data_IF_970368326632
#
_entry.id   IF_970368326632
#
_cell.length_a   1.000
_cell.length_b   1.000
_cell.length_c   1.000
_cell.angle_alpha   90.00
_cell.angle_beta   90.00
_cell.angle_gamma   90.00
#
_symmetry.space_group_name_H-M   'P 1'
#
loop_
_entity.id
_entity.type
_entity.pdbx_description
1 polymer ?
#
# COMPACT_ATOMS: atom_id res chain seq x y z
N UNK A 1 -15.37 13.20 -60.59
CA UNK A 1 -15.35 11.92 -59.46
C UNK A 1 -16.47 12.59 -58.57
N UNK A 2 -18.04 11.89 -58.48
CA UNK A 2 -18.50 10.87 -57.62
C UNK A 2 -18.08 11.70 -56.20
N UNK A 3 -19.46 11.34 -55.27
CA UNK A 3 -20.40 11.17 -55.74
C UNK A 3 -20.96 11.25 -53.94
N UNK A 4 -21.91 11.92 -53.68
CA UNK A 4 -22.99 12.47 -53.19
C UNK A 4 -23.38 11.24 -51.58
N UNK A 5 -24.42 11.70 -50.68
CA UNK A 5 -25.19 11.11 -49.88
C UNK A 5 -24.60 10.07 -48.83
N UNK A 6 -25.86 10.14 -47.26
CA UNK A 6 -26.53 10.52 -47.09
C UNK A 6 -27.27 9.65 -46.66
N UNK A 7 -28.14 8.94 -45.85
CA UNK A 7 -29.53 8.44 -45.52
C UNK A 7 -29.00 6.76 -44.97
N UNK A 8 -29.88 6.57 -44.53
CA UNK A 8 -30.60 4.97 -44.05
C UNK A 8 -29.34 4.73 -41.97
N UNK A 9 -30.44 4.90 -40.91
CA UNK A 9 -31.71 4.40 -40.79
C UNK A 9 -32.04 2.97 -41.05
N UNK A 10 -31.75 2.33 -40.43
CA UNK A 10 -32.26 0.65 -40.35
C UNK A 10 -33.19 0.41 -39.27
N UNK A 11 -34.68 0.51 -39.59
CA UNK A 11 -36.06 0.16 -38.62
C UNK A 11 -35.80 -1.34 -38.24
N UNK A 12 -35.74 -1.91 -37.43
CA UNK A 12 -36.57 -3.47 -37.28
C UNK A 12 -36.88 -3.45 -35.36
N UNK A 13 -38.05 -2.61 -34.93
CA UNK A 13 -39.07 -3.53 -34.79
C UNK A 13 -39.23 -4.55 -33.69
N UNK A 14 -40.39 -4.72 -33.23
CA UNK A 14 -40.41 -5.79 -31.78
C UNK A 14 -40.73 -4.95 -30.85
N UNK A 15 -42.01 -4.01 -30.41
CA UNK A 15 -43.76 -5.00 -30.13
C UNK A 15 -43.19 -4.65 -28.45
N UNK A 16 -44.46 -4.59 -28.13
CA UNK A 16 -45.28 -5.00 -26.81
C UNK A 16 -45.18 -3.78 -25.54
N UNK A 17 -46.94 -3.01 -26.01
CA UNK A 17 -47.53 -2.79 -24.71
C UNK A 17 -47.10 -1.92 -23.55
N UNK A 18 -47.80 -0.31 -23.91
CA UNK A 18 -48.90 0.11 -22.64
C UNK A 18 -48.35 -0.34 -20.93
N UNK A 19 -47.69 -0.06 -20.32
CA UNK A 19 -48.17 0.48 -18.99
C UNK A 19 -48.14 1.49 -18.36
N UNK A 20 -49.05 2.38 -18.19
CA UNK A 20 -49.08 3.35 -17.22
C UNK A 20 -48.43 2.92 -15.83
N UNK A 21 -47.26 3.81 -15.98
CA UNK A 21 -46.74 3.53 -13.78
C UNK A 21 -47.08 4.72 -13.31
N UNK A 22 -47.82 5.16 -12.78
CA UNK A 22 -48.41 6.23 -12.11
C UNK A 22 -46.90 7.10 -11.39
N UNK A 23 -47.11 8.11 -11.20
CA UNK A 23 -46.21 9.11 -10.42
C UNK A 23 -46.18 8.89 -9.46
N UNK A 24 -45.37 8.20 -8.02
CA UNK A 24 -45.47 8.50 -6.99
C UNK A 24 -44.09 9.23 -6.13
N UNK A 25 -44.31 10.44 -6.12
CA UNK A 25 -43.81 11.34 -5.64
C UNK A 25 -43.30 10.62 -3.62
N UNK A 26 -42.04 9.94 -3.60
CA UNK A 26 -41.91 9.96 -2.38
C UNK A 26 -40.18 10.48 -2.42
N UNK A 27 -40.68 11.32 -1.46
CA UNK A 27 -39.62 12.56 -0.70
C UNK A 27 -38.10 11.87 -0.65
N UNK A 28 -37.00 12.65 -1.39
CA UNK A 28 -35.71 12.62 -1.27
C UNK A 28 -35.30 12.70 0.46
N UNK A 29 -35.58 12.87 1.77
CA UNK A 29 -34.63 13.13 2.70
C UNK A 29 -33.49 12.72 2.61
N UNK A 30 -32.40 13.59 2.40
CA UNK A 30 -31.10 13.63 2.73
C UNK A 30 -30.34 12.35 3.22
N UNK A 31 -29.26 11.86 2.89
CA UNK A 31 -27.67 12.07 3.40
C UNK A 31 -26.54 11.75 1.88
N UNK A 32 -26.10 12.66 2.21
CA UNK A 32 -25.08 12.67 1.36
C UNK A 32 -23.68 11.93 2.46
N UNK A 33 -24.13 10.70 2.12
CA UNK A 33 -22.72 9.91 2.96
C UNK A 33 -21.50 9.81 1.85
N UNK A 34 -20.95 10.81 2.53
CA UNK A 34 -19.25 11.41 1.77
C UNK A 34 -18.60 9.82 2.37
N UNK A 35 -18.36 9.10 1.40
CA UNK A 35 -17.26 7.29 1.13
C UNK A 35 -16.07 8.64 1.47
N UNK A 36 -15.24 7.84 2.71
CA UNK A 36 -14.04 8.68 2.94
C UNK A 36 -12.96 8.01 1.63
N UNK A 37 -12.50 8.74 1.26
CA UNK A 37 -11.50 8.09 0.18
C UNK A 37 -10.23 7.08 0.51
N UNK A 38 -10.38 5.76 0.23
CA UNK A 38 -9.01 4.91 0.08
C UNK A 38 -8.17 4.80 1.31
N UNK A 39 -8.66 3.77 2.21
CA UNK A 39 -7.61 3.45 3.48
C UNK A 39 -7.43 2.55 4.57
N UNK A 40 -8.49 1.35 4.49
CA UNK A 40 -8.29 -0.04 4.95
C UNK A 40 -8.86 -0.94 4.52
N UNK A 41 -7.46 -1.59 3.84
CA UNK A 41 -7.80 -3.19 3.50
C UNK A 41 -6.88 -4.19 4.27
N UNK A 42 -7.17 -4.81 4.67
CA UNK A 42 -6.67 -6.03 5.77
C UNK A 42 -5.42 -5.56 6.96
N UNK A 43 -6.12 -5.75 7.70
CA UNK A 43 -5.51 -5.63 9.16
C UNK A 43 -5.89 -7.11 9.67
N UNK A 44 -5.41 -7.95 9.01
CA UNK A 44 -4.79 -9.31 10.00
C UNK A 44 -4.59 -9.07 11.33
N UNK A 45 -5.30 -9.56 11.78
CA UNK A 45 -5.22 -8.97 13.61
C UNK A 45 -4.22 -9.57 14.07
N UNK A 46 -2.99 -9.04 13.57
CA UNK A 46 -1.45 -9.56 14.46
C UNK A 46 -1.13 -8.38 15.30
N UNK A 47 -2.71 -9.15 16.76
CA UNK A 47 -2.27 -8.14 17.91
C UNK A 47 -0.39 -7.90 18.38
N UNK A 48 0.08 -6.87 17.73
CA UNK A 48 1.93 -6.31 18.45
C UNK A 48 1.49 -5.11 18.97
N UNK A 49 2.44 -4.76 20.21
CA UNK A 49 2.35 -4.02 20.95
C UNK A 49 3.21 -2.64 20.35
N UNK A 50 3.95 -3.36 19.27
CA UNK A 50 5.12 -2.57 18.38
C UNK A 50 3.99 -1.43 17.75
N UNK A 51 5.32 -0.54 17.58
CA UNK A 51 4.51 0.75 16.49
C UNK A 51 4.21 -0.07 14.90
N UNK A 52 3.38 0.94 14.22
CA UNK A 52 2.97 0.60 12.85
C UNK A 52 4.76 0.65 11.77
N UNK A 53 4.56 -0.39 10.96
CA UNK A 53 5.74 0.20 10.09
C UNK A 53 5.40 1.49 8.78
N UNK A 54 6.18 2.24 8.71
CA UNK A 54 5.72 3.48 7.89
C UNK A 54 5.70 2.43 6.32
N UNK A 55 4.74 3.71 6.02
CA UNK A 55 4.14 3.28 4.55
C UNK A 55 5.05 4.10 3.50
N UNK A 56 5.99 3.39 2.48
CA UNK A 56 6.55 3.98 1.84
C UNK A 56 5.98 3.08 0.53
N UNK A 57 6.24 3.94 -0.48
CA UNK A 57 5.46 3.87 -1.89
C UNK A 57 6.08 2.09 -2.33
N UNK A 58 7.64 2.01 -2.15
CA UNK A 58 8.74 1.15 -3.12
C UNK A 58 8.57 -0.02 -1.84
N UNK A 59 8.06 -0.09 -0.66
CA UNK A 59 8.16 -0.95 0.06
C UNK A 59 6.84 -2.20 0.02
N UNK A 60 5.82 -2.14 -0.64
CA UNK A 60 4.53 -2.23 -0.70
C UNK A 60 3.80 -2.26 0.69
N UNK A 61 3.09 -3.41 0.63
CA UNK A 61 2.31 -3.22 2.04
C UNK A 61 3.10 -3.74 2.86
N UNK A 62 3.15 -3.59 3.94
CA UNK A 62 4.29 -3.66 4.67
C UNK A 62 4.22 -3.81 6.48
N UNK A 63 2.69 -5.30 6.90
CA UNK A 63 2.51 -5.38 8.27
C UNK A 63 3.24 -5.96 8.80
N UNK A 64 2.99 -5.87 10.22
CA UNK A 64 3.35 -6.67 11.05
C UNK A 64 3.71 -8.54 10.93
N UNK A 65 2.54 -8.84 10.30
CA UNK A 65 2.36 -10.18 9.89
C UNK A 65 2.71 -10.56 9.21
N UNK A 66 3.23 -9.92 8.34
CA UNK A 66 3.76 -10.13 6.89
C UNK A 66 5.06 -9.98 6.78
N UNK A 67 5.60 -9.62 8.41
CA UNK A 67 7.34 -9.61 8.30
C UNK A 67 7.38 -10.50 9.56
N UNK A 68 6.67 -11.34 10.25
CA UNK A 68 6.63 -12.43 11.11
C UNK A 68 6.61 -14.00 9.88
N UNK A 69 5.51 -13.58 9.84
CA UNK A 69 5.32 -15.14 8.36
C UNK A 69 6.41 -15.27 7.72
N UNK A 70 7.14 -14.01 6.95
CA UNK A 70 8.29 -14.03 5.88
C UNK A 70 9.61 -14.56 7.32
N UNK A 71 9.53 -13.89 8.26
CA UNK A 71 10.88 -14.11 9.12
C UNK A 71 10.77 -15.65 9.65
N UNK A 72 9.71 -16.46 9.73
CA UNK A 72 9.54 -18.00 10.34
C UNK A 72 9.60 -18.56 9.26
N UNK A 73 9.30 -18.20 7.86
CA UNK A 73 9.32 -19.01 6.23
C UNK A 73 10.89 -18.80 5.72
N UNK A 74 11.61 -17.82 6.03
CA UNK A 74 12.79 -17.58 5.19
C UNK A 74 13.93 -17.56 6.24
N UNK A 75 13.83 -17.09 7.23
CA UNK A 75 14.65 -17.43 8.17
C UNK A 75 14.48 -18.51 9.53
N UNK A 76 13.77 -19.57 9.61
CA UNK A 76 13.03 -20.10 10.76
C UNK A 76 13.06 -19.30 12.18
N UNK A 77 12.26 -18.36 12.01
CA UNK A 77 11.86 -17.72 13.36
C UNK A 77 13.28 -16.81 13.65
N UNK A 78 14.36 -16.84 13.14
CA UNK A 78 16.07 -16.13 13.56
C UNK A 78 15.99 -14.72 13.00
N UNK A 79 15.37 -13.77 13.75
CA UNK A 79 15.20 -12.21 13.92
C UNK A 79 16.62 -11.58 12.89
N UNK A 80 17.91 -12.28 13.76
CA UNK A 80 18.82 -11.54 13.57
C UNK A 80 19.42 -11.41 12.16
N UNK A 81 19.51 -13.04 11.14
CA UNK A 81 19.66 -12.19 9.72
C UNK A 81 18.89 -11.13 8.66
N UNK A 82 17.64 -11.14 9.41
CA UNK A 82 16.91 -10.09 8.94
C UNK A 82 16.69 -8.62 9.18
N UNK A 83 17.33 -8.49 10.53
CA UNK A 83 17.95 -7.15 11.34
C UNK A 83 18.94 -7.07 10.82
N UNK A 84 19.70 -7.72 10.39
CA UNK A 84 21.28 -7.16 10.21
C UNK A 84 21.47 -6.81 8.34
N UNK A 85 20.39 -7.49 7.63
CA UNK A 85 20.05 -6.79 6.49
C UNK A 85 19.53 -5.10 6.38
N UNK A 86 19.04 -4.89 7.09
CA UNK A 86 17.73 -3.51 7.58
C UNK A 86 19.08 -2.50 7.78
N UNK A 87 20.11 -3.24 8.88
CA UNK A 87 20.69 -2.36 9.89
C UNK A 87 22.01 -1.69 8.62
N UNK A 88 22.58 -2.89 7.89
CA UNK A 88 23.25 -2.51 6.82
C UNK A 88 22.94 -1.91 5.58
N UNK A 89 21.39 -2.19 5.43
CA UNK A 89 20.94 -0.97 4.43
C UNK A 89 20.62 0.60 4.73
N UNK A 90 20.54 0.66 5.86
CA UNK A 90 20.97 1.75 6.95
C UNK A 90 21.88 2.21 6.83
N UNK A 91 23.29 1.97 6.79
CA UNK A 91 24.40 2.27 6.85
C UNK A 91 24.83 2.31 5.78
N UNK A 92 24.49 1.84 4.24
CA UNK A 92 25.32 2.18 2.93
C UNK A 92 24.11 3.31 2.32
N UNK A 93 23.00 3.55 3.15
CA UNK A 93 22.67 4.80 2.87
C UNK A 93 22.85 6.27 3.62
N UNK A 94 23.44 5.73 4.35
CA UNK A 94 23.92 6.78 5.15
C UNK A 94 25.53 7.32 5.08
N UNK A 95 25.99 6.03 4.17
CA UNK A 95 27.53 6.40 3.37
C UNK A 95 27.31 7.16 2.39
N UNK A 96 26.39 7.13 1.28
CA UNK A 96 25.76 7.35 0.06
C UNK A 96 25.17 8.92 0.64
N UNK A 97 24.87 9.40 1.99
CA UNK A 97 24.40 10.93 2.12
C UNK A 97 25.34 11.24 2.35
N UNK A 98 26.49 11.36 3.61
CA UNK A 98 27.40 11.85 3.42
C UNK A 98 28.79 11.95 2.63
N UNK A 99 28.90 11.64 1.68
CA UNK A 99 29.59 11.67 0.45
C UNK A 99 28.87 12.67 -0.37
N UNK A 100 27.96 13.02 -0.19
CA UNK A 100 26.51 13.95 -0.89
C UNK A 100 26.22 13.08 -2.30
N UNK A 101 25.73 11.65 -2.28
CA UNK A 101 25.56 11.20 -3.09
C UNK A 101 23.79 10.82 -3.59
N UNK A 102 23.27 10.21 -4.71
CA UNK A 102 22.33 9.93 -4.83
C UNK A 102 21.97 8.45 -5.05
N UNK A 103 20.76 7.98 -4.35
CA UNK A 103 20.27 6.44 -3.95
C UNK A 103 18.94 6.75 -5.16
N UNK A 104 18.88 5.94 -6.19
CA UNK A 104 17.80 5.31 -7.51
C UNK A 104 16.96 4.34 -6.77
N UNK A 105 15.83 4.25 -6.71
CA UNK A 105 14.81 3.37 -6.85
C UNK A 105 14.48 3.47 -8.24
N UNK A 106 15.23 2.57 -9.08
CA UNK A 106 14.78 1.90 -10.88
C UNK A 106 13.58 1.79 -10.95
N UNK A 107 12.85 0.69 -10.09
CA UNK A 107 11.39 0.25 -10.25
C UNK A 107 10.31 1.53 -10.06
N UNK A 108 10.49 2.66 -9.40
CA UNK A 108 9.50 3.56 -9.22
C UNK A 108 10.23 4.79 -10.04
N UNK A 109 11.61 4.54 -10.19
CA UNK A 109 12.10 6.45 -11.16
C UNK A 109 11.83 7.08 -9.91
N UNK A 110 12.85 6.79 -9.01
CA UNK A 110 12.35 7.69 -7.82
C UNK A 110 14.41 8.07 -7.40
N UNK A 111 14.78 9.11 -7.51
CA UNK A 111 15.93 9.74 -6.85
C UNK A 111 15.53 10.67 -5.79
N UNK A 112 16.98 9.64 -4.61
CA UNK A 112 16.79 10.22 -3.25
C UNK A 112 18.04 10.97 -3.24
N UNK A 113 18.31 12.03 -2.77
CA UNK A 113 19.47 12.95 -2.59
C UNK A 113 19.12 13.76 -1.23
N UNK A 114 20.61 14.79 -0.96
CA UNK A 114 20.31 15.41 0.38
C UNK A 114 19.34 15.18 1.47
N UNK A 115 18.19 16.32 1.37
CA UNK A 115 17.00 16.08 2.44
C UNK A 115 16.16 14.91 2.28
N UNK A 116 15.25 14.60 0.87
CA UNK A 116 14.38 13.29 0.95
C UNK A 116 15.58 11.89 1.29
N UNK A 117 17.10 11.65 1.08
CA UNK A 117 17.75 10.89 1.29
C UNK A 117 17.83 10.66 2.45
N UNK A 118 17.97 11.86 3.40
CA UNK A 118 18.27 12.13 4.78
C UNK A 118 17.05 12.13 6.13
N UNK A 119 15.68 12.18 5.27
CA UNK A 119 14.66 10.85 5.67
C UNK A 119 13.81 9.73 5.33
N UNK A 120 14.80 9.46 4.18
CA UNK A 120 14.45 7.86 4.13
C UNK A 120 15.19 7.20 4.82
N UNK A 121 16.63 7.82 5.26
CA UNK A 121 17.23 6.89 6.12
C UNK A 121 16.82 6.73 7.94
N UNK A 122 15.78 8.01 7.65
CA UNK A 122 14.84 7.91 9.25
C UNK A 122 14.34 6.88 9.46
N UNK A 123 12.97 7.14 8.14
CA UNK A 123 12.12 5.90 8.02
C UNK A 123 12.88 4.52 7.77
N UNK A 124 13.96 4.14 7.27
CA UNK A 124 14.90 2.95 7.23
C UNK A 124 14.93 2.55 8.72
N UNK A 125 15.67 3.42 9.52
CA UNK A 125 15.67 3.85 11.25
C UNK A 125 14.29 3.18 12.10
N UNK A 126 13.41 3.61 11.47
CA UNK A 126 11.95 3.55 11.94
C UNK A 126 11.71 1.87 11.63
N UNK A 127 11.97 1.69 10.64
CA UNK A 127 11.37 0.37 10.59
C UNK A 127 12.31 -0.91 10.90
N UNK A 128 13.89 -0.46 11.61
CA UNK A 128 14.48 -1.39 11.98
C UNK A 128 13.98 -1.42 13.49
N UNK A 129 13.42 0.27 14.15
CA UNK A 129 13.23 -0.05 15.14
C UNK A 129 12.05 -1.23 15.58
N UNK A 130 10.96 -0.92 15.06
CA UNK A 130 9.31 -1.89 14.98
C UNK A 130 9.87 -3.54 14.66
N UNK A 131 11.06 -3.68 13.38
CA UNK A 131 11.25 -5.28 13.57
C UNK A 131 12.13 -5.61 14.94
N UNK A 132 13.26 -4.59 15.55
CA UNK A 132 13.63 -5.75 16.60
C UNK A 132 12.23 -5.80 17.69
N UNK A 133 11.56 -4.27 17.84
CA UNK A 133 10.09 -4.73 19.19
C UNK A 133 9.75 -5.92 18.28
N UNK A 134 9.15 -6.34 17.12
CA UNK A 134 8.78 -7.78 16.67
C UNK A 134 9.67 -9.35 17.56
N UNK A 135 10.12 -8.47 17.12
CA UNK A 135 11.87 -9.95 17.43
C UNK A 135 11.53 -10.34 19.06
N UNK A 136 11.52 -9.11 20.30
CA UNK A 136 11.11 -9.68 21.53
C UNK A 136 9.74 -9.79 21.73
N UNK A 137 9.13 -9.35 21.13
CA UNK A 137 7.76 -10.34 21.15
C UNK A 137 7.87 -11.49 20.87
N UNK A 138 8.38 -12.13 19.59
CA UNK A 138 7.95 -13.16 18.96
C UNK A 138 9.08 -14.03 19.87
N UNK A 139 10.32 -13.54 20.52
CA UNK A 139 11.22 -14.61 21.74
C UNK A 139 10.62 -14.39 22.82
N UNK A 140 9.93 -13.74 23.51
CA UNK A 140 8.77 -13.75 25.01
C UNK A 140 7.45 -14.64 25.05
N UNK A 141 6.86 -14.79 23.94
CA UNK A 141 5.70 -16.03 23.36
C UNK A 141 7.09 -17.67 23.36
N UNK A 142 8.10 -17.82 23.82
CA UNK A 142 8.94 -18.82 23.95
C UNK A 142 8.52 -19.62 25.04
N UNK A 143 8.11 -18.97 26.19
CA UNK A 143 7.94 -19.79 27.51
C UNK A 143 6.61 -19.90 27.91
N UNK A 144 6.53 -21.36 27.46
CA UNK A 144 5.26 -22.16 28.45
C UNK A 144 5.73 -23.70 27.05
#
# INVERSE_FOLDING_TARGET
MNLKKSILSRVFHFSVALAVIALTMASFAGTASAAPPNGDKNQGTYKSSCSAFPQVAWWGELTHERVVKYVKRKHNGNWKPYLAKWEKQKSRLTDIYKRNGTVVIKKFNIKLKGQPLANYIQTVGKRISVTKCLSLEAGMGKGK
#
